data_IF_553191337112
#
_entry.id   IF_553191337112
#
_cell.length_a   1.000
_cell.length_b   1.000
_cell.length_c   1.000
_cell.angle_alpha   90.00
_cell.angle_beta   90.00
_cell.angle_gamma   90.00
#
_symmetry.space_group_name_H-M   'P 1'
#
loop_
_entity.id
_entity.type
_entity.pdbx_description
1 polymer ?
#
# COMPACT_ATOMS: atom_id res chain seq x y z
N UNK A 1 7.13 -18.68 13.43
CA UNK A 1 6.82 -19.56 12.24
C UNK A 1 6.03 -20.15 12.29
N UNK A 2 4.48 -19.78 11.54
CA UNK A 2 4.01 -20.70 10.89
C UNK A 2 4.11 -21.40 9.77
N UNK A 3 4.17 -22.64 9.22
CA UNK A 3 4.39 -23.34 8.28
C UNK A 3 3.08 -24.02 7.92
N UNK A 4 2.61 -23.73 6.91
CA UNK A 4 1.39 -24.30 6.78
C UNK A 4 1.39 -25.43 5.59
N UNK A 5 1.19 -26.88 5.65
CA UNK A 5 0.99 -27.75 5.03
C UNK A 5 0.49 -28.01 4.45
N UNK A 6 0.09 -28.26 3.24
CA UNK A 6 -0.83 -28.58 2.22
C UNK A 6 -0.43 -29.84 1.57
N UNK A 7 -1.47 -30.62 1.94
CA UNK A 7 -1.60 -31.79 1.45
C UNK A 7 -2.38 -32.25 0.43
N UNK A 8 -1.41 -32.45 -1.07
CA UNK A 8 -2.21 -32.94 -2.15
C UNK A 8 -1.84 -34.35 -2.41
N UNK A 9 -3.43 -34.79 -2.57
CA UNK A 9 -3.88 -36.57 -2.55
C UNK A 9 -3.93 -36.41 -4.46
N UNK A 10 -2.76 -37.61 -4.95
CA UNK A 10 -2.99 -37.66 -5.98
C UNK A 10 -3.59 -38.82 -6.51
N UNK A 11 -5.04 -39.36 -7.41
CA UNK A 11 -5.74 -40.00 -8.41
C UNK A 11 -5.38 -40.57 -9.04
N UNK A 12 -4.97 -41.56 -9.68
CA UNK A 12 -4.52 -42.58 -10.57
C UNK A 12 -6.16 -43.11 -11.29
N UNK A 13 -6.20 -42.04 -12.42
CA UNK A 13 -7.09 -42.41 -13.33
C UNK A 13 -6.78 -42.71 -14.41
N UNK A 14 -6.56 -43.97 -15.05
CA UNK A 14 -6.69 -43.81 -16.71
C UNK A 14 -4.98 -43.65 -17.42
N UNK A 15 -3.97 -44.23 -16.60
CA UNK A 15 -2.73 -43.48 -16.31
C UNK A 15 -2.30 -42.13 -16.88
N UNK A 16 -3.15 -41.44 -16.75
CA UNK A 16 -2.69 -39.82 -16.11
C UNK A 16 -2.94 -39.27 -14.92
N UNK A 17 -2.47 -38.74 -14.34
CA UNK A 17 -1.90 -37.70 -12.77
C UNK A 17 -2.71 -36.66 -12.87
N UNK A 18 -4.03 -36.67 -12.01
CA UNK A 18 -4.90 -35.33 -11.88
C UNK A 18 -4.13 -34.61 -11.04
N UNK A 19 -3.82 -33.51 -10.70
CA UNK A 19 -3.84 -33.12 -9.36
C UNK A 19 -4.79 -31.83 -9.24
N UNK A 20 -5.55 -32.41 -7.77
CA UNK A 20 -6.66 -32.06 -7.86
C UNK A 20 -6.70 -30.72 -6.90
N UNK A 21 -7.00 -29.67 -7.18
CA UNK A 21 -5.84 -28.16 -6.40
C UNK A 21 -7.47 -27.81 -5.38
N UNK A 22 -6.73 -28.01 -4.37
CA UNK A 22 -7.34 -26.93 -3.27
C UNK A 22 -6.43 -25.87 -2.75
N UNK A 23 -6.71 -24.50 -4.32
CA UNK A 23 -6.05 -23.68 -3.21
C UNK A 23 -6.64 -22.09 -3.58
N UNK A 24 -7.38 -21.81 -2.52
CA UNK A 24 -8.10 -20.62 -2.66
C UNK A 24 -7.69 -19.41 -3.86
N UNK A 25 -8.82 -20.14 -4.53
CA UNK A 25 -8.92 -18.95 -6.11
C UNK A 25 -7.68 -18.54 -7.09
N UNK A 26 -7.17 -19.85 -7.51
CA UNK A 26 -5.92 -19.71 -8.76
C UNK A 26 -5.98 -21.27 -9.32
N UNK A 27 -5.91 -21.18 -10.31
CA UNK A 27 -5.82 -22.80 -11.24
C UNK A 27 -4.33 -22.98 -11.18
N UNK A 28 -3.70 -24.05 -10.74
CA UNK A 28 -2.41 -24.05 -11.14
C UNK A 28 -2.76 -25.36 -12.81
N UNK A 29 -1.91 -25.21 -13.54
CA UNK A 29 -1.89 -26.46 -14.71
C UNK A 29 -0.47 -27.07 -14.63
N UNK A 30 -0.66 -28.58 -14.88
CA UNK A 30 0.47 -29.18 -14.87
C UNK A 30 0.58 -29.26 -16.48
N UNK A 31 1.43 -29.17 -16.85
CA UNK A 31 2.36 -29.52 -18.35
C UNK A 31 2.83 -30.88 -18.41
N UNK A 32 2.68 -31.30 -19.40
CA UNK A 32 3.66 -32.94 -20.23
C UNK A 32 5.18 -32.22 -19.71
N UNK A 33 5.74 -33.09 -19.00
CA UNK A 33 7.23 -32.51 -18.34
C UNK A 33 7.13 -32.79 -16.83
N UNK A 34 6.42 -32.80 -16.13
CA UNK A 34 6.23 -33.25 -14.64
C UNK A 34 6.26 -31.33 -13.89
N UNK A 35 6.53 -30.18 -14.54
CA UNK A 35 6.92 -29.21 -14.58
C UNK A 35 5.65 -28.37 -14.01
N UNK A 36 5.25 -27.80 -12.49
CA UNK A 36 4.16 -27.00 -12.35
C UNK A 36 4.64 -25.83 -12.37
N UNK A 37 3.79 -25.09 -13.22
CA UNK A 37 3.90 -23.34 -13.76
C UNK A 37 2.80 -23.35 -12.67
N UNK A 38 3.19 -21.98 -11.47
CA UNK A 38 2.29 -21.47 -10.50
C UNK A 38 2.64 -20.35 -11.22
N UNK A 39 1.65 -18.97 -11.43
CA UNK A 39 2.11 -17.80 -11.51
C UNK A 39 2.39 -17.18 -10.30
N UNK A 40 3.43 -16.84 -9.69
CA UNK A 40 4.31 -16.32 -8.72
C UNK A 40 5.04 -17.37 -8.10
N UNK A 41 6.53 -16.72 -7.75
CA UNK A 41 7.35 -16.99 -7.09
C UNK A 41 6.96 -17.61 -5.83
N UNK A 42 7.12 -19.45 -6.44
CA UNK A 42 6.90 -20.33 -5.50
C UNK A 42 8.26 -21.06 -6.11
N UNK A 43 9.21 -21.54 -4.86
CA UNK A 43 10.32 -22.49 -5.09
C UNK A 43 9.81 -23.67 -4.58
N UNK A 44 9.95 -24.84 -5.67
CA UNK A 44 9.57 -26.21 -5.43
C UNK A 44 11.14 -26.68 -5.15
N UNK A 45 11.00 -27.68 -4.29
CA UNK A 45 11.84 -28.37 -3.90
C UNK A 45 11.17 -30.30 -3.76
N UNK A 46 11.97 -30.60 -4.43
CA UNK A 46 11.28 -32.22 -4.72
C UNK A 46 12.19 -33.16 -3.90
N UNK A 47 11.29 -33.39 -2.42
CA UNK A 47 12.18 -34.48 -2.21
C UNK A 47 11.85 -35.97 -2.24
N UNK A 48 11.90 -37.00 -2.30
CA UNK A 48 11.97 -38.22 -2.71
C UNK A 48 12.47 -39.48 -2.34
N UNK A 49 11.54 -39.86 -1.24
CA UNK A 49 11.38 -41.00 -0.62
C UNK A 49 10.75 -42.01 0.10
N UNK A 50 10.41 -42.82 -1.40
CA UNK A 50 9.84 -44.29 -1.57
C UNK A 50 8.47 -43.76 -1.66
N UNK A 51 8.49 -43.47 -3.23
CA UNK A 51 6.96 -43.22 -3.55
C UNK A 51 6.26 -42.47 -3.09
N UNK A 52 6.24 -41.59 -2.09
CA UNK A 52 5.47 -40.31 -1.92
C UNK A 52 6.31 -39.10 -2.12
N UNK A 53 5.84 -38.47 -3.04
CA UNK A 53 6.12 -36.62 -3.52
C UNK A 53 5.51 -35.99 -2.60
N UNK A 54 6.51 -35.40 -1.74
CA UNK A 54 6.04 -34.49 -0.53
C UNK A 54 6.21 -32.99 -1.78
N UNK A 55 5.52 -31.89 -1.75
CA UNK A 55 5.54 -30.70 -2.12
C UNK A 55 6.26 -30.09 -1.22
N UNK A 56 6.83 -29.24 -0.79
CA UNK A 56 7.12 -28.38 0.31
C UNK A 56 7.05 -27.16 -0.23
N UNK A 57 6.01 -26.78 -0.48
CA UNK A 57 5.89 -24.98 -0.50
C UNK A 57 6.62 -24.10 0.49
N UNK A 58 7.78 -23.34 0.09
CA UNK A 58 8.45 -22.42 0.79
C UNK A 58 7.54 -21.37 0.45
N UNK A 59 6.70 -21.17 1.21
CA UNK A 59 6.02 -19.70 1.36
C UNK A 59 7.20 -18.34 1.62
N UNK A 60 7.60 -17.62 0.45
CA UNK A 60 8.90 -16.66 0.80
C UNK A 60 8.06 -15.68 1.58
N UNK A 61 7.63 -15.45 2.65
CA UNK A 61 7.29 -14.62 3.63
C UNK A 61 7.95 -13.23 3.21
N UNK A 62 7.53 -12.82 2.18
CA UNK A 62 8.28 -11.51 1.89
C UNK A 62 7.49 -10.42 2.71
N UNK A 63 8.00 -10.18 3.70
CA UNK A 63 7.60 -9.21 4.71
C UNK A 63 8.02 -7.85 4.43
N UNK A 64 7.19 -6.91 4.03
CA UNK A 64 7.05 -5.56 4.05
C UNK A 64 7.57 -4.93 5.23
N UNK A 65 8.67 -3.87 5.46
CA UNK A 65 9.18 -3.50 6.21
C UNK A 65 9.31 -1.89 6.04
N UNK A 66 8.92 -1.07 7.63
CA UNK A 66 9.48 0.49 7.49
C UNK A 66 10.71 0.96 7.87
N UNK A 67 11.71 1.54 7.16
CA UNK A 67 12.50 2.27 7.40
C UNK A 67 13.09 3.56 7.60
N UNK A 68 13.31 4.07 8.60
CA UNK A 68 13.48 5.66 8.70
C UNK A 68 14.26 6.25 7.97
N UNK A 69 13.65 7.54 7.43
CA UNK A 69 14.24 8.46 6.05
C UNK A 69 15.20 8.81 6.46
N UNK A 70 16.70 8.78 5.64
CA UNK A 70 17.91 9.50 5.61
C UNK A 70 17.30 10.56 5.12
N UNK A 71 18.69 11.68 5.91
CA UNK A 71 18.98 12.77 4.66
C UNK A 71 19.30 12.93 3.70
N UNK A 72 20.24 11.84 2.87
CA UNK A 72 20.98 11.32 1.64
C UNK A 72 19.55 10.98 0.70
N UNK A 73 18.54 10.22 1.90
CA UNK A 73 17.43 9.53 0.35
C UNK A 73 16.15 10.75 0.34
N UNK A 74 16.57 11.58 1.04
CA UNK A 74 15.03 12.55 0.78
C UNK A 74 14.76 13.64 -0.28
N UNK A 75 15.86 13.57 -1.63
CA UNK A 75 15.66 13.95 -2.81
C UNK A 75 14.76 13.05 -3.50
N UNK A 76 15.30 11.68 -3.24
CA UNK A 76 15.09 10.61 -4.07
C UNK A 76 13.60 10.11 -3.80
N UNK A 77 13.53 10.42 -2.23
CA UNK A 77 12.25 10.08 -1.91
C UNK A 77 11.06 11.21 -2.49
N UNK A 78 11.41 12.28 -2.46
CA UNK A 78 10.36 13.31 -3.20
C UNK A 78 10.31 12.80 -4.37
N UNK A 79 10.80 12.17 -5.41
CA UNK A 79 10.89 12.00 -6.48
C UNK A 79 10.08 11.15 -6.97
N UNK A 80 10.37 10.39 -6.18
CA UNK A 80 9.01 8.97 -6.18
C UNK A 80 8.34 8.89 -6.01
N UNK A 81 7.73 9.94 -4.99
CA UNK A 81 6.32 10.13 -4.60
C UNK A 81 5.68 10.85 -5.74
N UNK A 82 6.56 12.04 -6.34
CA UNK A 82 5.63 12.50 -7.28
C UNK A 82 5.67 11.99 -8.65
N UNK A 83 6.81 10.82 -8.73
CA UNK A 83 6.30 9.89 -10.01
C UNK A 83 5.30 8.49 -9.57
N UNK A 84 4.97 8.29 -8.13
CA UNK A 84 3.83 7.48 -8.00
C UNK A 84 2.87 8.01 -8.25
N UNK A 85 2.47 8.95 -7.68
CA UNK A 85 1.26 9.93 -7.75
C UNK A 85 0.82 10.34 -9.50
N UNK A 86 1.80 10.94 -9.88
CA UNK A 86 2.00 11.02 -11.09
C UNK A 86 1.06 10.11 -12.36
N UNK A 87 2.03 8.67 -12.18
CA UNK A 87 1.98 7.97 -12.71
C UNK A 87 0.17 7.18 -11.74
N UNK A 88 -0.39 7.33 -10.67
CA UNK A 88 -1.05 6.72 -10.34
C UNK A 88 -2.58 7.67 -10.97
N UNK A 89 -2.75 9.14 -11.12
CA UNK A 89 -3.42 10.05 -11.79
C UNK A 89 -3.64 9.45 -13.31
N UNK A 90 -2.69 9.12 -14.03
CA UNK A 90 -2.65 8.64 -14.95
C UNK A 90 -3.17 7.58 -15.60
N UNK A 91 -3.18 6.51 -14.64
CA UNK A 91 -3.45 5.02 -15.21
C UNK A 91 -4.93 5.33 -14.77
N UNK A 92 -5.88 5.54 -13.72
CA UNK A 92 -6.78 6.08 -13.42
C UNK A 92 -7.99 7.28 -14.15
N UNK A 93 -7.21 8.32 -14.29
CA UNK A 93 -8.12 9.30 -14.87
C UNK A 93 -7.02 9.50 -16.22
N UNK A 94 -6.12 9.33 -16.75
CA UNK A 94 -5.74 9.13 -18.32
C UNK A 94 -5.11 10.69 -17.99
N UNK A 95 -5.46 11.24 -19.62
CA UNK A 95 -4.58 12.36 -19.96
C UNK A 95 -5.66 13.57 -19.26
N UNK A 96 -6.92 13.61 -18.93
CA UNK A 96 -7.80 13.93 -18.25
C UNK A 96 -7.56 14.70 -16.63
N UNK A 97 -6.39 14.47 -15.76
CA UNK A 97 -6.40 14.96 -14.88
C UNK A 97 -5.93 16.23 -14.80
N UNK A 98 -6.58 17.50 -14.42
CA UNK A 98 -6.17 18.65 -14.72
C UNK A 98 -5.70 19.30 -13.43
N UNK A 99 -5.58 18.21 -12.62
CA UNK A 99 -5.61 18.31 -11.14
C UNK A 99 -3.99 18.26 -10.42
N UNK A 100 -3.29 19.61 -11.21
CA UNK A 100 -1.79 19.81 -10.94
C UNK A 100 -1.26 20.75 -10.84
N UNK A 101 -0.66 20.45 -9.80
CA UNK A 101 0.00 21.94 -8.69
C UNK A 101 1.01 22.58 -9.73
N UNK A 102 1.52 23.71 -9.09
CA UNK A 102 2.02 24.76 -9.76
C UNK A 102 3.43 25.10 -9.94
N UNK A 103 3.65 23.78 -9.34
CA UNK A 103 5.12 23.04 -9.83
C UNK A 103 5.28 21.99 -11.05
N UNK A 104 3.70 21.70 -12.06
CA UNK A 104 3.43 20.79 -12.65
C UNK A 104 3.46 19.44 -12.49
N UNK A 105 3.17 18.97 -10.94
CA UNK A 105 2.99 17.36 -10.59
C UNK A 105 1.46 17.40 -9.72
N UNK A 106 1.14 16.74 -9.37
CA UNK A 106 0.37 15.79 -9.13
C UNK A 106 -0.07 16.16 -7.76
N UNK A 107 1.37 16.01 -6.90
CA UNK A 107 1.35 16.56 -5.52
C UNK A 107 2.72 17.59 -5.53
N UNK A 108 2.64 18.76 -4.90
CA UNK A 108 3.57 19.61 -5.36
C UNK A 108 4.89 19.17 -4.32
N UNK A 109 6.37 19.46 -4.94
CA UNK A 109 7.43 19.38 -3.49
C UNK A 109 7.26 19.81 -2.81
N UNK A 110 6.76 21.44 -2.20
CA UNK A 110 6.70 22.09 -1.36
C UNK A 110 5.40 21.53 -0.33
N UNK A 111 4.48 20.62 -0.57
CA UNK A 111 3.38 19.84 0.16
C UNK A 111 4.87 18.66 0.77
N UNK A 112 4.72 18.06 -0.52
CA UNK A 112 5.96 16.67 0.84
C UNK A 112 6.93 17.09 1.48
N UNK A 113 7.68 18.61 1.03
CA UNK A 113 8.79 18.89 2.20
C UNK A 113 8.40 19.55 3.58
N UNK A 114 7.18 20.64 3.17
CA UNK A 114 6.51 20.54 4.40
C UNK A 114 5.80 19.34 5.10
N UNK A 115 5.58 18.45 4.61
CA UNK A 115 5.14 17.72 5.55
C UNK A 115 6.43 16.23 6.14
N UNK A 116 7.24 15.89 5.29
CA UNK A 116 8.55 15.47 6.02
C UNK A 116 9.15 16.45 7.14
N UNK A 117 9.62 17.96 6.95
CA UNK A 117 9.74 19.11 8.03
C UNK A 117 8.87 19.16 8.72
N UNK A 118 7.73 18.70 9.32
CA UNK A 118 6.50 18.88 10.15
C UNK A 118 7.42 18.49 11.49
N UNK A 119 7.61 18.93 13.02
CA UNK A 119 8.43 18.65 14.23
C UNK A 119 7.64 17.13 14.73
N UNK A 120 6.11 16.94 14.14
CA UNK A 120 5.59 15.61 14.74
C UNK A 120 6.04 14.88 13.61
N UNK A 121 6.02 15.02 12.46
CA UNK A 121 6.70 13.93 11.32
C UNK A 121 7.56 13.06 11.72
N UNK A 122 6.94 11.41 10.92
CA UNK A 122 7.78 10.48 10.82
C UNK A 122 8.04 10.12 9.80
N UNK A 123 8.98 9.87 8.76
CA UNK A 123 9.12 10.04 7.01
C UNK A 123 9.69 7.97 7.25
N UNK A 124 9.13 7.34 6.74
CA UNK A 124 9.74 6.14 6.16
C UNK A 124 9.80 5.29 4.69
N UNK A 125 10.51 4.78 4.24
CA UNK A 125 10.70 4.19 3.10
C UNK A 125 10.29 2.68 3.46
N UNK A 126 9.64 2.15 2.75
CA UNK A 126 8.95 0.81 2.86
C UNK A 126 9.83 0.13 1.83
N UNK A 127 9.90 -0.98 2.51
CA UNK A 127 10.88 -1.91 1.90
C UNK A 127 10.41 -3.38 1.68
N UNK A 128 10.35 -4.30 0.41
CA UNK A 128 10.03 -5.26 -0.12
C UNK A 128 11.35 -6.02 -0.33
N UNK A 129 11.40 -7.07 0.21
CA UNK A 129 12.29 -8.18 -0.72
C UNK A 129 14.11 -7.48 -0.44
N UNK A 130 14.45 -6.30 0.35
CA UNK A 130 15.57 -5.23 0.58
C UNK A 130 15.57 -4.37 -0.69
N UNK A 131 14.37 -4.00 -1.54
CA UNK A 131 14.33 -3.07 -2.31
C UNK A 131 13.39 -1.91 -1.93
N UNK A 132 13.81 -0.85 -1.95
CA UNK A 132 12.87 0.12 -1.89
C UNK A 132 11.65 -0.10 -2.59
N UNK A 133 10.42 0.16 -2.45
CA UNK A 133 9.02 0.07 -3.29
C UNK A 133 8.03 0.82 -2.65
N UNK A 134 8.52 1.95 -2.01
CA UNK A 134 7.54 3.22 -1.60
C UNK A 134 7.91 3.70 -0.41
N UNK A 135 6.92 4.63 -0.17
CA UNK A 135 7.21 5.66 1.08
C UNK A 135 6.16 5.85 1.89
N UNK A 136 5.76 6.85 2.87
CA UNK A 136 5.06 7.11 3.76
C UNK A 136 5.46 8.22 4.84
N UNK A 137 4.31 9.05 5.09
CA UNK A 137 4.48 10.26 6.28
C UNK A 137 3.31 9.95 7.06
N UNK A 138 4.08 10.14 8.42
CA UNK A 138 2.92 10.00 9.40
C UNK A 138 2.82 11.32 10.37
N UNK A 139 2.14 11.74 10.42
CA UNK A 139 1.68 12.70 11.43
C UNK A 139 1.33 12.26 13.36
N UNK A 140 2.76 12.41 14.43
CA UNK A 140 2.35 11.58 15.57
C UNK A 140 2.19 12.59 16.60
N UNK A 141 0.85 12.81 16.85
CA UNK A 141 0.04 13.16 18.25
C UNK A 141 0.81 12.58 19.42
N UNK A 142 1.57 12.97 20.17
CA UNK A 142 1.99 11.94 21.70
C UNK A 142 1.20 12.19 22.47
N UNK A 143 0.45 13.09 22.46
CA UNK A 143 -0.27 13.85 24.02
C UNK A 143 -2.29 12.88 23.54
N UNK A 144 -2.60 12.99 22.13
CA UNK A 144 -3.99 12.84 22.15
C UNK A 144 -3.99 11.46 21.71
N UNK A 145 -2.84 10.95 21.01
CA UNK A 145 -2.75 9.52 20.20
C UNK A 145 -3.65 9.93 19.10
N UNK A 146 -4.30 10.72 18.41
CA UNK A 146 -4.86 10.63 17.02
C UNK A 146 -4.00 11.13 15.99
N UNK A 147 -3.47 10.47 15.64
CA UNK A 147 -2.40 10.41 14.43
C UNK A 147 -2.78 10.42 13.15
N UNK A 148 -1.93 11.07 12.22
CA UNK A 148 -2.46 11.13 10.47
C UNK A 148 -1.82 10.31 9.69
N UNK A 149 -1.83 10.12 8.53
CA UNK A 149 -1.24 9.43 7.77
C UNK A 149 -1.56 10.49 6.48
N UNK A 150 -0.36 11.26 6.80
CA UNK A 150 0.18 12.29 5.63
C UNK A 150 -0.10 11.94 4.08
N UNK A 151 0.91 11.10 3.94
CA UNK A 151 1.24 10.35 2.81
C UNK A 151 1.46 8.34 2.69
N UNK A 152 1.06 8.46 1.69
CA UNK A 152 1.66 6.71 1.30
C UNK A 152 1.20 6.44 -0.09
N UNK A 153 2.87 6.00 -0.49
CA UNK A 153 2.68 5.78 -2.06
C UNK A 153 3.79 4.46 -2.28
N UNK A 154 3.32 3.47 -3.15
CA UNK A 154 4.19 2.74 -3.53
C UNK A 154 4.20 2.82 -5.09
N UNK A 155 5.66 2.26 -5.42
CA UNK A 155 6.34 2.38 -6.78
C UNK A 155 5.63 1.87 -7.44
N UNK A 156 5.22 2.22 -8.79
CA UNK A 156 4.35 1.03 -9.95
C UNK A 156 4.76 -0.11 -10.14
N UNK A 157 6.04 -0.21 -10.36
CA UNK A 157 6.86 -1.58 -10.50
C UNK A 157 6.25 -2.37 -9.40
N UNK A 158 5.99 -2.27 -8.24
CA UNK A 158 5.66 -2.51 -7.17
C UNK A 158 4.03 -3.26 -6.69
N UNK A 159 3.23 -2.12 -7.80
CA UNK A 159 2.02 -2.21 -7.80
C UNK A 159 1.33 -3.42 -7.45
N UNK A 160 0.13 -4.01 -6.73
CA UNK A 160 -0.63 -5.63 -6.78
C UNK A 160 -0.10 -6.33 -6.43
N UNK A 161 0.97 -6.46 -5.35
CA UNK A 161 1.86 -7.27 -4.42
C UNK A 161 1.31 -7.17 -2.86
N UNK A 162 0.33 -6.09 -2.79
CA UNK A 162 -0.19 -6.00 -1.26
C UNK A 162 0.87 -5.29 -0.57
N UNK A 163 1.70 -4.63 -0.51
CA UNK A 163 2.59 -3.71 -0.59
C UNK A 163 2.08 -2.89 0.49
N UNK A 164 1.31 -1.70 0.22
CA UNK A 164 0.34 -0.79 0.55
C UNK A 164 0.12 -1.16 1.82
N UNK A 165 -0.86 -2.69 1.73
CA UNK A 165 -1.20 -3.11 2.90
C UNK A 165 -0.78 -3.85 3.77
N UNK A 166 0.32 -3.74 3.53
CA UNK A 166 1.52 -4.67 4.40
C UNK A 166 2.50 -3.19 5.22
N UNK A 167 2.70 -2.25 4.37
CA UNK A 167 3.16 -0.99 5.02
C UNK A 167 2.14 -0.44 6.27
N UNK A 168 0.69 -0.63 5.48
CA UNK A 168 -0.20 -0.09 6.60
C UNK A 168 -0.28 -1.08 7.73
N UNK A 169 -0.14 -2.22 7.95
CA UNK A 169 0.26 -3.12 8.95
C UNK A 169 1.29 -2.71 9.90
N UNK A 170 2.55 -3.05 9.37
CA UNK A 170 3.35 -2.10 9.91
C UNK A 170 3.50 -1.13 10.77
N UNK A 171 3.15 0.31 10.04
CA UNK A 171 2.21 1.77 10.57
C UNK A 171 1.56 1.09 12.04
N UNK A 172 0.72 0.40 12.16
CA UNK A 172 -0.20 0.18 13.52
C UNK A 172 0.43 -1.03 14.05
N UNK A 173 1.27 -1.57 13.59
CA UNK A 173 2.29 -2.22 15.08
C UNK A 173 3.62 -1.72 15.28
N UNK A 174 3.72 -0.73 14.68
CA UNK A 174 5.04 0.31 15.10
C UNK A 174 4.29 1.84 16.40
N UNK A 175 2.71 1.89 15.89
CA UNK A 175 2.10 2.83 16.78
C UNK A 175 1.34 2.18 17.80
N UNK A 176 1.37 0.97 18.19
CA UNK A 176 0.26 0.54 19.05
C UNK A 176 -0.59 1.50 20.02
N UNK A 177 -0.29 2.32 20.31
CA UNK A 177 -0.79 3.46 21.56
C UNK A 177 -1.29 4.31 20.64
N UNK A 178 -1.73 4.31 19.23
CA UNK A 178 -2.59 4.85 18.76
C UNK A 178 -4.23 4.86 19.57
N UNK A 179 -5.07 5.64 19.58
CA UNK A 179 -6.30 5.99 19.78
C UNK A 179 -7.15 5.75 18.18
N UNK A 180 -6.87 6.75 17.70
CA UNK A 180 -7.45 7.36 15.84
C UNK A 180 -6.57 7.56 14.68
N UNK A 181 -6.23 6.78 13.72
CA UNK A 181 -5.94 7.09 12.68
C UNK A 181 -6.50 7.83 11.93
N UNK A 182 -6.57 9.22 11.36
CA UNK A 182 -6.47 10.06 10.32
C UNK A 182 -6.26 10.06 8.79
N UNK A 183 -6.68 10.09 7.73
CA UNK A 183 -6.28 10.49 6.40
C UNK A 183 -7.42 11.22 5.35
N UNK A 184 -6.64 11.63 4.42
CA UNK A 184 -7.64 12.06 3.30
C UNK A 184 -7.22 11.66 2.25
N UNK A 185 -8.78 11.72 1.04
CA UNK A 185 -7.67 11.88 -0.50
C UNK A 185 -8.98 11.73 -1.06
N UNK A 186 -8.57 12.75 -2.31
CA UNK A 186 -9.74 13.29 -3.31
C UNK A 186 -10.85 12.63 -3.54
N UNK A 187 -11.95 12.80 -3.67
CA UNK A 187 -13.39 12.17 -3.52
C UNK A 187 -13.39 10.99 -4.87
N UNK A 188 -12.84 11.66 -5.95
CA UNK A 188 -12.79 10.85 -7.42
C UNK A 188 -11.72 9.06 -6.97
N UNK A 189 -10.34 9.78 -6.25
CA UNK A 189 -9.45 8.74 -6.20
C UNK A 189 -10.38 7.05 -5.85
N UNK A 190 -10.83 6.66 -6.55
CA UNK A 190 -11.45 5.27 -5.97
C UNK A 190 -10.75 4.18 -5.44
N UNK A 191 -9.45 3.80 -6.11
CA UNK A 191 -8.17 3.25 -5.62
C UNK A 191 -8.03 3.41 -4.03
N UNK A 192 -7.86 4.94 -3.43
CA UNK A 192 -7.48 5.37 -2.79
C UNK A 192 -8.54 4.51 -1.78
N UNK A 193 -10.06 4.99 -2.07
CA UNK A 193 -11.13 4.83 -1.17
C UNK A 193 -11.33 3.46 -0.59
N UNK A 194 -10.86 2.56 -1.90
CA UNK A 194 -11.45 1.20 -1.66
C UNK A 194 -9.92 0.59 -0.64
N UNK A 195 -8.98 1.43 -1.16
CA UNK A 195 -7.82 0.69 0.32
C UNK A 195 -8.14 0.86 1.38
N UNK A 196 -8.33 2.45 1.62
CA UNK A 196 -8.61 2.58 2.95
C UNK A 196 -9.68 1.94 3.90
N UNK A 197 -11.25 2.15 3.04
CA UNK A 197 -12.28 1.19 3.58
C UNK A 197 -12.01 -0.18 3.54
N UNK A 198 -11.97 -0.52 2.31
CA UNK A 198 -12.31 -2.40 2.77
C UNK A 198 -10.73 -3.25 2.41
N UNK A 199 -9.64 -2.59 2.80
CA UNK A 199 -8.32 -3.02 2.77
C UNK A 199 -8.02 -2.60 4.53
N UNK A 200 -7.72 -1.41 4.57
CA UNK A 200 -6.89 -0.87 5.72
C UNK A 200 -8.37 -0.58 6.86
N UNK A 201 -9.91 -0.58 6.39
CA UNK A 201 -10.50 -0.92 8.03
C UNK A 201 -10.67 0.66 8.23
N UNK A 202 -10.12 2.01 7.19
CA UNK A 202 -11.09 2.98 7.88
C UNK A 202 -12.61 3.51 7.54
N UNK A 203 -13.09 4.48 7.94
CA UNK A 203 -14.29 4.37 7.60
C UNK A 203 -14.31 6.33 6.96
N UNK A 204 -15.28 6.43 6.04
CA UNK A 204 -15.54 7.67 5.66
C UNK A 204 -16.43 8.32 6.78
N UNK A 205 -15.50 10.04 7.60
CA UNK A 205 -16.33 10.28 8.71
C UNK A 205 -16.74 12.03 8.17
N UNK A 206 -16.26 12.38 7.33
CA UNK A 206 -16.66 13.81 6.41
C UNK A 206 -16.51 13.70 5.20
N UNK A 207 -17.09 14.56 3.91
CA UNK A 207 -17.25 14.89 2.71
C UNK A 207 -16.19 17.08 2.98
N UNK A 208 -15.34 16.67 2.50
CA UNK A 208 -15.08 18.42 2.52
C UNK A 208 -15.40 18.76 0.95
N UNK A 209 -16.32 19.84 0.95
CA UNK A 209 -16.68 20.38 -0.72
C UNK A 209 -16.60 22.01 -0.24
N UNK A 210 -16.77 22.63 -1.37
CA UNK A 210 -17.37 24.14 -1.19
C UNK A 210 -18.58 24.27 -0.02
N UNK A 211 -19.34 23.50 0.09
CA UNK A 211 -20.34 23.46 0.91
C UNK A 211 -20.35 23.63 2.81
N UNK A 212 -18.84 22.59 2.84
CA UNK A 212 -18.24 21.90 3.83
C UNK A 212 -16.97 21.71 4.02
N UNK A 213 -16.08 22.75 5.02
CA UNK A 213 -14.74 22.95 4.29
C UNK A 213 -14.21 22.46 6.32
N UNK A 214 -12.89 21.75 6.11
CA UNK A 214 -12.69 21.33 7.38
C UNK A 214 -12.05 22.92 8.91
N UNK A 215 -12.58 22.80 9.84
CA UNK A 215 -12.41 23.91 10.55
C UNK A 215 -10.76 24.13 11.15
N UNK A 216 -9.99 23.60 10.07
CA UNK A 216 -8.36 23.65 10.68
C UNK A 216 -8.41 25.06 9.54
N UNK A 217 -7.67 26.52 10.38
CA UNK A 217 -7.26 27.74 9.55
C UNK A 217 -6.55 27.03 8.76
N UNK A 218 -6.53 27.17 7.27
CA UNK A 218 -5.39 26.71 6.28
C UNK A 218 -4.11 27.29 6.80
N UNK A 219 -3.51 27.28 6.90
CA UNK A 219 -1.89 27.44 6.54
C UNK A 219 -2.40 29.36 5.68
N UNK A 220 -2.07 30.04 6.14
CA UNK A 220 -1.73 31.68 5.17
C UNK A 220 -0.65 31.58 3.93
N UNK A 221 -0.08 29.94 4.06
CA UNK A 221 0.93 29.64 2.79
C UNK A 221 0.50 28.88 2.09
N UNK A 222 -0.83 28.41 2.24
CA UNK A 222 -1.56 27.44 0.87
C UNK A 222 -2.30 28.65 -0.39
N UNK A 223 -0.95 28.86 -1.03
CA UNK A 223 -1.31 29.73 -2.43
C UNK A 223 -1.95 29.05 -3.35
N UNK A 224 -3.34 28.97 -3.00
CA UNK A 224 -4.09 28.27 -4.33
C UNK A 224 -4.44 29.64 -4.92
N UNK A 225 -4.71 29.15 -6.28
CA UNK A 225 -5.35 29.95 -7.51
C UNK A 225 -6.79 30.13 -6.81
N UNK A 226 -7.08 31.69 -6.39
CA UNK A 226 -8.27 32.14 -6.45
C UNK A 226 -9.63 31.69 -7.26
N UNK A 227 -9.66 31.15 -8.39
CA UNK A 227 -9.83 30.93 -9.19
C UNK A 227 -10.02 29.62 -9.63
N UNK A 228 -9.34 28.34 -8.86
CA UNK A 228 -9.47 27.32 -8.25
C UNK A 228 -10.76 26.75 -7.43
N UNK A 229 -11.58 25.92 -6.99
CA UNK A 229 -12.30 25.61 -6.35
C UNK A 229 -12.09 24.66 -5.17
N UNK A 230 -12.44 25.23 -4.19
CA UNK A 230 -11.86 23.87 -2.59
C UNK A 230 -11.77 22.53 -3.46
N UNK A 231 -10.46 21.67 -3.01
CA UNK A 231 -10.52 20.51 -3.07
C UNK A 231 -11.30 19.64 -3.12
N UNK A 232 -12.26 18.94 -3.36
CA UNK A 232 -12.98 17.62 -3.00
C UNK A 232 -12.64 16.94 -2.33
N UNK A 233 -12.75 16.24 -0.50
CA UNK A 233 -11.66 15.76 -0.50
C UNK A 233 -12.87 14.19 0.72
N UNK A 234 -12.36 13.00 0.89
CA UNK A 234 -12.84 11.94 2.06
C UNK A 234 -12.04 12.23 2.84
N UNK A 235 -12.51 12.77 4.15
CA UNK A 235 -11.77 12.01 5.46
C UNK A 235 -12.14 11.13 5.82
N UNK A 236 -10.96 10.42 6.02
CA UNK A 236 -11.05 9.19 6.72
C UNK A 236 -10.98 8.47 8.22
N UNK A 237 -11.40 8.17 8.95
CA UNK A 237 -10.90 7.87 10.44
C UNK A 237 -10.49 5.97 10.58
N UNK A 238 -9.93 5.83 11.99
CA UNK A 238 -9.80 4.44 11.46
C UNK A 238 -9.61 4.70 13.70
N UNK A 239 -10.94 4.06 13.70
CA UNK A 239 -10.97 3.84 15.34
C UNK A 239 -9.82 2.36 16.22
N UNK A 240 -8.98 2.99 17.01
CA UNK A 240 -8.21 1.16 17.18
C UNK A 240 -9.01 0.71 18.42
N UNK A 241 -8.70 -0.34 18.41
CA UNK A 241 -9.60 -0.87 19.22
C UNK A 241 -8.30 -1.31 20.66
N UNK A 242 -8.72 -0.66 22.03
CA UNK A 242 -8.16 -0.73 23.01
C UNK A 242 -7.87 -2.19 23.44
#
# INVERSE_FOLDING_TARGET
>A
MNISIVYLTFTHIYGRIFALNICHRRLCTVVPQGRIRCPSELGLLFSNSRGSIFLEVIMKNTKVTLVPLTADEREQFILDNQWAFKFGAMMEFGERDDHIDGDGEIISRAIIEKSIDNPTSETYRIMHDGEKVGGLILTIDKETHHNHLDILFVLPEAHSKGIGYGAWQEVEALHPETKVWETCTPYFEKRNIHFYVNKCGFQIDQFWCEYFQPNHPMSDDDERDPDEGPDEMFRFIKMMKP
#
